data_IF_610542037283
#
_entry.id   IF_610542037283
#
_cell.length_a   1.000
_cell.length_b   1.000
_cell.length_c   1.000
_cell.angle_alpha   90.00
_cell.angle_beta   90.00
_cell.angle_gamma   90.00
#
_symmetry.space_group_name_H-M   'P 1'
#
loop_
_entity.id
_entity.type
_entity.pdbx_description
1 polymer ?
#
# COMPACT_ATOMS: atom_id res chain seq x y z
N UNK A 1 33.32 7.39 -11.01
CA UNK A 1 32.32 6.53 -10.69
C UNK A 1 32.35 5.25 -10.51
N UNK A 2 33.03 4.77 -9.53
CA UNK A 2 33.60 3.39 -9.17
C UNK A 2 32.93 2.93 -7.88
N UNK A 3 33.02 4.16 -6.89
CA UNK A 3 31.56 3.61 -5.75
C UNK A 3 30.59 3.14 -5.68
N UNK A 4 30.25 3.32 -6.49
CA UNK A 4 28.55 3.06 -7.00
C UNK A 4 28.40 1.99 -7.78
N UNK A 5 29.29 1.30 -8.32
CA UNK A 5 29.24 -0.11 -9.84
C UNK A 5 29.21 -1.19 -8.78
N UNK A 6 29.30 -1.10 -7.21
CA UNK A 6 29.13 -2.49 -6.67
C UNK A 6 28.14 -2.57 -5.70
N UNK A 7 27.34 -1.53 -5.65
CA UNK A 7 25.48 -1.71 -5.08
C UNK A 7 24.92 -2.49 -5.65
N UNK A 8 24.90 -2.72 -6.98
CA UNK A 8 24.05 -3.73 -7.74
C UNK A 8 24.45 -4.76 -7.02
N UNK A 9 25.50 -5.44 -6.69
CA UNK A 9 25.48 -6.53 -5.70
C UNK A 9 24.66 -7.08 -4.33
N UNK A 10 24.03 -5.67 -3.91
CA UNK A 10 23.55 -5.47 -2.61
C UNK A 10 21.36 -5.60 -3.38
N UNK A 11 21.47 -5.60 -4.51
CA UNK A 11 19.97 -5.84 -4.70
C UNK A 11 18.95 -6.19 -3.49
N UNK A 12 19.13 -7.03 -3.12
CA UNK A 12 18.79 -7.93 -2.25
C UNK A 12 18.10 -7.32 -0.81
N UNK A 13 19.60 -6.60 -0.09
CA UNK A 13 19.39 -5.64 0.70
C UNK A 13 18.58 -4.35 1.05
N UNK A 14 19.02 -3.61 -0.12
CA UNK A 14 18.19 -2.73 -0.96
C UNK A 14 16.69 -3.16 -1.19
N UNK A 15 16.25 -4.22 -1.66
CA UNK A 15 14.59 -4.72 -1.49
C UNK A 15 14.19 -4.97 0.34
N UNK A 16 14.95 -5.49 1.03
CA UNK A 16 14.67 -5.64 2.29
C UNK A 16 14.61 -4.21 2.91
N UNK A 17 15.50 -3.29 3.00
CA UNK A 17 15.22 -2.08 2.67
C UNK A 17 14.55 -1.21 3.17
N UNK A 18 13.69 -1.44 1.83
CA UNK A 18 12.05 -0.93 1.11
C UNK A 18 11.11 -1.39 1.86
N UNK A 19 10.91 -3.13 2.05
CA UNK A 19 9.94 -3.62 2.67
C UNK A 19 9.78 -3.26 4.10
N UNK A 20 10.84 -3.08 4.63
CA UNK A 20 11.24 -2.58 6.04
C UNK A 20 10.15 -1.32 6.41
N UNK A 21 10.87 -0.60 5.81
CA UNK A 21 10.49 0.97 5.49
C UNK A 21 9.41 1.30 5.16
N UNK A 22 8.57 0.75 3.83
CA UNK A 22 6.98 0.95 3.78
C UNK A 22 6.10 -0.19 4.86
N UNK A 23 6.49 -1.53 4.86
CA UNK A 23 5.54 -2.05 5.82
C UNK A 23 5.65 -1.58 6.96
N UNK A 24 6.46 -0.97 8.03
CA UNK A 24 6.41 -0.10 9.28
C UNK A 24 5.10 0.92 8.55
N UNK A 25 5.68 1.59 7.73
CA UNK A 25 4.59 3.01 7.41
C UNK A 25 3.20 2.58 6.74
N UNK A 26 2.83 1.42 6.65
CA UNK A 26 1.61 0.99 6.32
C UNK A 26 0.78 0.27 7.56
N UNK A 27 1.45 -0.42 8.84
CA UNK A 27 0.91 -0.45 9.88
C UNK A 27 0.88 0.62 10.34
N UNK A 28 1.49 1.65 10.57
CA UNK A 28 1.25 3.03 11.38
C UNK A 28 -0.15 3.59 10.91
N UNK A 29 -0.03 3.66 9.76
CA UNK A 29 -0.83 4.34 9.01
C UNK A 29 -2.09 3.63 8.71
N UNK A 30 -2.28 1.88 8.61
CA UNK A 30 -3.35 1.50 8.45
C UNK A 30 -4.11 1.18 10.24
N UNK A 31 -3.20 1.17 11.03
CA UNK A 31 -3.62 0.43 12.47
C UNK A 31 -4.62 1.66 12.98
N UNK A 32 -4.75 2.98 13.15
CA UNK A 32 -5.47 3.71 13.30
C UNK A 32 -6.98 3.75 12.38
N UNK A 33 -6.88 3.09 11.28
CA UNK A 33 -7.82 3.01 9.94
C UNK A 33 -8.69 1.66 10.46
N UNK A 34 -8.12 0.83 11.03
CA UNK A 34 -8.64 -0.58 11.95
C UNK A 34 -9.12 -0.02 12.91
N UNK A 35 -8.90 0.40 13.64
CA UNK A 35 -9.22 1.07 15.12
C UNK A 35 -10.30 2.34 15.16
N UNK A 36 -10.79 2.41 14.10
CA UNK A 36 -11.31 3.54 13.92
C UNK A 36 -13.20 3.21 13.91
N UNK A 37 -13.66 2.65 14.54
CA UNK A 37 -14.45 1.06 14.71
C UNK A 37 -15.90 1.48 13.45
N UNK A 38 -16.96 1.05 13.64
CA UNK A 38 -18.31 1.27 12.40
C UNK A 38 -18.26 2.56 11.64
N UNK A 39 -17.66 3.82 12.36
CA UNK A 39 -18.29 5.15 11.99
C UNK A 39 -17.56 5.29 10.84
N UNK A 40 -15.61 5.07 11.52
CA UNK A 40 -14.16 5.56 10.93
C UNK A 40 -14.42 4.17 9.40
N UNK A 41 -14.78 3.62 9.85
CA UNK A 41 -14.98 2.29 8.33
C UNK A 41 -16.06 3.14 7.14
N UNK A 42 -17.18 3.25 7.84
CA UNK A 42 -17.68 4.09 6.77
C UNK A 42 -17.86 5.08 6.23
N UNK A 43 -16.61 6.10 7.35
CA UNK A 43 -16.27 6.97 6.55
C UNK A 43 -15.35 6.78 5.17
N UNK A 44 -14.60 6.00 5.63
CA UNK A 44 -13.02 5.44 5.28
C UNK A 44 -13.61 5.32 3.41
N UNK A 45 -14.93 4.27 3.92
CA UNK A 45 -15.35 3.52 2.99
C UNK A 45 -16.37 4.74 1.66
N UNK A 46 -17.19 5.38 1.88
CA UNK A 46 -17.46 6.26 1.36
C UNK A 46 -16.71 7.09 0.53
N UNK A 47 -15.53 6.93 0.14
CA UNK A 47 -14.33 7.02 -0.84
C UNK A 47 -14.73 5.85 -1.60
N UNK A 48 -15.03 4.49 -1.71
CA UNK A 48 -15.28 4.57 -3.09
C UNK A 48 -16.89 4.53 -3.82
N UNK A 49 -17.10 5.45 -3.29
CA UNK A 49 -18.63 6.23 -4.43
C UNK A 49 -17.93 6.84 -5.80
N UNK A 50 -16.66 7.37 -5.32
CA UNK A 50 -15.67 7.96 -6.79
C UNK A 50 -15.20 7.18 -7.44
N UNK A 51 -15.14 6.03 -7.21
CA UNK A 51 -15.29 4.89 -8.27
C UNK A 51 -16.16 4.21 -8.78
N UNK A 52 -17.62 4.92 -8.29
CA UNK A 52 -18.84 4.22 -8.83
C UNK A 52 -19.57 3.00 -8.01
N UNK A 53 -19.21 2.93 -6.71
CA UNK A 53 -19.32 2.09 -6.24
C UNK A 53 -19.80 2.79 -4.42
N UNK A 54 -20.98 2.71 -4.43
CA UNK A 54 -22.16 3.59 -3.18
C UNK A 54 -23.19 2.48 -2.41
N UNK A 55 -22.37 1.53 -2.55
CA UNK A 55 -23.48 0.27 -1.54
C UNK A 55 -22.37 -0.01 -0.41
N UNK A 56 -22.61 -0.28 0.76
CA UNK A 56 -21.66 -1.64 1.59
C UNK A 56 -20.66 -0.15 2.04
N UNK A 57 -21.05 0.90 1.95
CA UNK A 57 -19.24 1.23 2.45
C UNK A 57 -18.83 1.49 3.94
N UNK A 58 -19.27 0.61 5.08
CA UNK A 58 -18.71 0.22 5.97
C UNK A 58 -17.84 -1.37 5.66
N UNK A 59 -18.02 -2.09 4.64
CA UNK A 59 -17.39 -3.04 4.22
C UNK A 59 -15.84 -2.83 3.61
N UNK A 60 -16.29 -1.97 2.50
CA UNK A 60 -15.94 -1.56 1.58
C UNK A 60 -14.18 -0.75 2.84
N UNK A 61 -14.54 -0.07 3.26
CA UNK A 61 -13.56 0.75 4.41
C UNK A 61 -12.86 -0.14 5.49
N UNK A 62 -13.86 -1.04 5.75
CA UNK A 62 -13.10 -2.13 6.62
C UNK A 62 -12.11 -3.17 5.99
N UNK A 63 -12.13 -3.35 4.40
CA UNK A 63 -11.48 -3.97 3.24
C UNK A 63 -10.30 -3.52 3.49
N UNK A 64 -10.56 -2.05 3.07
CA UNK A 64 -9.36 -1.45 2.93
C UNK A 64 -8.13 -0.70 3.77
N UNK A 65 -8.91 -0.47 5.01
CA UNK A 65 -8.18 -0.84 6.42
C UNK A 65 -7.37 -1.89 6.72
N UNK A 66 -7.97 -3.14 6.74
CA UNK A 66 -7.66 -4.27 6.65
C UNK A 66 -6.12 -4.83 5.41
N UNK A 67 -6.52 -4.21 4.53
CA UNK A 67 -5.50 -4.54 2.88
C UNK A 67 -4.62 -3.35 3.41
N UNK A 68 -4.92 -2.05 4.08
CA UNK A 68 -3.21 -1.38 4.11
C UNK A 68 -2.80 -1.84 5.36
N UNK A 69 -3.36 -2.24 6.32
CA UNK A 69 -2.29 -3.07 7.88
C UNK A 69 -2.21 -4.07 7.67
N UNK A 70 -2.80 -5.06 7.00
CA UNK A 70 -2.03 -6.76 6.69
C UNK A 70 -1.86 -6.71 5.60
N UNK A 71 -1.69 -5.80 4.45
CA UNK A 71 -0.56 -5.57 2.92
C UNK A 71 0.54 -5.02 3.71
N UNK A 72 1.01 -4.01 4.72
CA UNK A 72 1.80 -3.86 5.05
C UNK A 72 2.66 -4.43 5.91
N UNK A 73 1.73 -5.49 6.88
CA UNK A 73 2.51 -6.58 7.34
C UNK A 73 2.95 -7.58 6.39
N UNK A 74 2.56 -8.37 5.50
CA UNK A 74 2.74 -9.28 5.07
C UNK A 74 3.76 -8.66 3.86
N UNK A 75 3.65 -7.36 3.40
CA UNK A 75 5.47 -6.46 2.65
C UNK A 75 6.05 -6.58 3.80
N UNK A 76 6.27 -6.02 4.96
CA UNK A 76 7.10 -6.29 6.27
C UNK A 76 7.96 -7.59 6.21
N UNK A 77 7.02 -8.70 6.45
CA UNK A 77 7.82 -10.56 6.13
C UNK A 77 8.27 -10.35 5.38
N UNK A 78 7.45 -9.99 4.05
CA UNK A 78 7.61 -10.44 2.62
C UNK A 78 6.83 -12.00 2.40
N UNK A 79 5.73 -11.86 2.96
CA UNK A 79 4.87 -13.18 2.74
C UNK A 79 3.74 -12.82 1.64
N UNK A 80 3.15 -13.50 0.39
CA UNK A 80 2.41 -13.35 -0.54
C UNK A 80 2.85 -11.84 -0.70
N UNK A 81 4.11 -11.79 -0.94
CA UNK A 81 4.21 -10.47 -1.57
C UNK A 81 3.59 -9.64 -2.84
N UNK A 82 3.72 -10.77 -3.86
CA UNK A 82 3.25 -9.84 -4.91
C UNK A 82 1.78 -9.67 -5.00
N UNK A 83 0.82 -10.64 -4.52
CA UNK A 83 -0.48 -9.92 -4.04
C UNK A 83 -0.92 -9.42 -3.07
N UNK A 84 -0.06 -9.41 -2.00
CA UNK A 84 -0.28 -7.81 -1.09
C UNK A 84 0.28 -6.87 -1.87
N UNK A 85 1.23 -6.47 -2.61
CA UNK A 85 1.65 -5.03 -3.62
C UNK A 85 0.31 -4.76 -4.41
N UNK A 86 0.03 -6.08 -4.74
CA UNK A 86 -0.93 -5.88 -6.14
C UNK A 86 -2.88 -4.96 -5.45
N UNK A 87 -3.20 -6.10 -3.84
CA UNK A 87 -3.79 -5.40 -3.29
C UNK A 87 -3.48 -3.40 -2.93
N UNK A 88 -2.32 -3.58 -2.18
CA UNK A 88 -2.27 -2.14 -1.90
C UNK A 88 -1.98 -1.55 -3.40
N UNK A 89 -1.92 -1.17 -4.23
CA UNK A 89 -1.70 -0.76 -5.50
C UNK A 89 -3.19 -0.25 -5.82
N UNK A 90 -4.17 -1.24 -5.85
CA UNK A 90 -5.88 -1.01 -5.60
C UNK A 90 -6.33 -0.13 -4.67
N UNK A 91 -5.65 -0.68 -3.31
CA UNK A 91 -6.46 0.59 -2.24
C UNK A 91 -6.03 1.64 -2.37
N UNK A 92 -4.93 1.83 -3.01
CA UNK A 92 -3.98 3.59 -3.17
C UNK A 92 -4.70 4.30 -4.64
N UNK A 93 -5.12 3.30 -5.76
CA UNK A 93 -5.94 4.23 -6.34
C UNK A 93 -7.21 4.36 -6.26
N UNK A 94 -7.76 3.91 -5.48
CA UNK A 94 -9.26 4.07 -4.71
C UNK A 94 -8.98 5.25 -3.76
N UNK A 95 -7.52 5.58 -2.90
CA UNK A 95 -7.55 6.77 -2.46
C UNK A 95 -7.75 7.86 -3.09
N UNK A 96 -6.60 7.72 -4.21
CA UNK A 96 -6.10 8.78 -5.11
C UNK A 96 -7.30 9.61 -5.74
N UNK A 97 -8.32 8.40 -6.34
CA UNK A 97 -9.28 8.90 -6.80
C UNK A 97 -10.28 9.73 -5.87
N UNK A 98 -10.29 9.19 -4.88
CA UNK A 98 -10.97 9.87 -3.87
C UNK A 98 -10.74 11.56 -3.80
N UNK A 99 -9.22 11.81 -3.07
CA UNK A 99 -8.81 12.99 -3.60
C UNK A 99 -8.79 13.51 -4.01
N UNK A 100 -8.61 13.33 -6.04
CA UNK A 100 -9.47 14.27 -6.80
C UNK A 100 -10.50 14.80 -6.90
N UNK A 101 -11.70 13.52 -6.70
CA UNK A 101 -13.01 13.76 -6.62
C UNK A 101 -13.31 14.52 -5.69
N UNK A 102 -12.40 14.86 -4.86
CA UNK A 102 -12.90 15.62 -3.64
C UNK A 102 -12.88 16.93 -3.57
N UNK A 103 -11.86 17.46 -4.86
CA UNK A 103 -11.11 18.34 -5.18
C UNK A 103 -9.78 19.34 -5.24
N UNK A 104 -9.33 18.50 -4.10
CA UNK A 104 -7.59 18.67 -4.01
C UNK A 104 -6.66 18.68 -4.56
N UNK A 105 -7.22 17.96 -5.81
CA UNK A 105 -6.15 18.03 -7.07
C UNK A 105 -5.19 17.01 -7.19
N UNK A 106 -4.40 17.70 -8.10
CA UNK A 106 -3.09 16.58 -8.31
C UNK A 106 -2.56 16.67 -6.75
N UNK A 107 -2.35 18.13 -6.39
CA UNK A 107 -1.29 17.49 -5.29
C UNK A 107 -2.04 16.73 -3.97
N UNK A 108 -3.26 16.81 -3.89
CA UNK A 108 -3.68 15.89 -2.64
C UNK A 108 -3.65 14.44 -3.22
N UNK A 109 -3.82 14.28 -4.21
CA UNK A 109 -4.02 12.86 -5.09
C UNK A 109 -2.48 12.07 -4.80
N UNK A 110 -1.33 13.20 -5.01
CA UNK A 110 0.41 12.95 -5.08
C UNK A 110 0.84 11.87 -4.63
N UNK A 111 0.74 11.22 -3.16
CA UNK A 111 0.80 11.05 -2.38
C UNK A 111 0.74 9.46 -2.58
N UNK A 112 -0.92 8.91 -2.71
CA UNK A 112 -1.28 7.87 -2.88
C UNK A 112 -0.92 7.40 -4.39
N UNK A 113 -0.82 8.41 -5.05
CA UNK A 113 -0.30 7.75 -6.74
C UNK A 113 1.16 7.41 -6.49
N UNK A 114 2.15 8.07 -5.70
CA UNK A 114 3.76 8.34 -5.91
C UNK A 114 3.27 6.39 -5.13
N UNK A 115 3.01 6.20 -3.90
CA UNK A 115 3.05 4.67 -3.38
C UNK A 115 2.18 3.87 -4.45
N UNK A 116 0.80 4.01 -4.95
CA UNK A 116 0.54 3.03 -6.05
C UNK A 116 1.44 2.66 -7.44
N UNK A 117 2.32 3.53 -7.51
CA UNK A 117 3.40 3.32 -8.87
C UNK A 117 4.67 2.33 -8.09
N UNK A 118 5.24 2.51 -6.83
CA UNK A 118 6.17 1.97 -5.90
C UNK A 118 5.45 0.41 -5.60
N UNK A 119 4.35 0.70 -5.31
CA UNK A 119 3.66 -1.04 -5.11
C UNK A 119 3.54 -1.78 -6.13
N UNK A 120 3.34 -1.46 -7.50
CA UNK A 120 2.95 -1.49 -8.64
C UNK A 120 4.52 -2.24 -9.14
N UNK A 121 5.34 -1.56 -8.79
CA UNK A 121 6.86 -1.42 -9.33
C UNK A 121 7.27 -2.91 -8.95
N UNK A 122 7.32 -2.68 -7.35
CA UNK A 122 7.42 -3.91 -6.71
C UNK A 122 6.60 -5.41 -6.66
N UNK A 123 5.66 -5.32 -7.15
CA UNK A 123 5.21 -6.37 -7.77
C UNK A 123 5.29 -7.22 -9.00
N UNK A 124 6.61 -6.61 -9.92
CA UNK A 124 6.54 -6.97 -10.63
C UNK A 124 8.69 -6.77 -10.42
N UNK A 125 9.32 -6.73 -9.80
CA UNK A 125 10.61 -6.57 -9.05
C UNK A 125 10.43 -7.98 -7.91
N UNK A 126 9.64 -8.41 -7.33
CA UNK A 126 9.49 -9.55 -6.58
C UNK A 126 10.24 -9.12 -4.94
N UNK A 127 9.94 -9.95 -4.12
CA UNK A 127 10.18 -9.65 -2.68
C UNK A 127 11.62 -9.52 -2.28
N UNK A 128 12.63 -9.90 -3.11
CA UNK A 128 14.06 -10.17 -3.00
C UNK A 128 14.50 -11.54 -2.13
N UNK A 129 16.08 -11.76 -1.76
CA UNK A 129 16.34 -12.99 -0.85
C UNK A 129 16.01 -13.09 0.40
N UNK A 130 15.45 -11.81 0.93
CA UNK A 130 15.22 -11.67 2.52
C UNK A 130 13.64 -12.20 2.61
N UNK A 131 13.29 -13.10 2.08
CA UNK A 131 11.40 -12.88 1.95
C UNK A 131 11.13 -14.42 2.62
N UNK A 132 9.98 -14.18 3.52
CA UNK A 132 9.87 -15.04 4.15
C UNK A 132 8.80 -16.40 2.95
N UNK A 133 8.62 -16.14 1.70
CA UNK A 133 7.90 -16.30 0.49
C UNK A 133 9.11 -17.37 -0.05
N UNK A 134 10.21 -17.28 0.21
CA UNK A 134 11.53 -17.77 -0.16
C UNK A 134 11.02 -19.50 0.10
N UNK A 135 10.75 -20.07 -0.33
CA UNK A 135 11.27 -21.50 -0.98
C UNK A 135 12.57 -21.48 -2.03
#
# INVERSE_FOLDING_TARGET
MALLSNLGRHKDFGLLVVRIGLGIMFIIHGYPKLMGGPDGWEGLGSSTKYIGFTFLPMVFGLLAALAETLGGFLILVGLAFRPACLILTINLIVAAASHLGRGEGLMGAAHPIELAVVFLGLAFVGPGKYSVDKK
#
